data_IF_709299758252
#
_entry.id   IF_709299758252
#
_cell.length_a   1.000
_cell.length_b   1.000
_cell.length_c   1.000
_cell.angle_alpha   90.00
_cell.angle_beta   90.00
_cell.angle_gamma   90.00
#
_symmetry.space_group_name_H-M   'P 1'
#
loop_
_entity.id
_entity.type
_entity.pdbx_description
1 polymer ?
#
# COMPACT_ATOMS: atom_id res chain seq x y z
N UNK A 1 -1.46 -53.97 -34.58
CA UNK A 1 -0.34 -52.83 -33.53
C UNK A 1 -0.70 -52.40 -32.40
N UNK A 2 -0.98 -53.20 -30.83
CA UNK A 2 0.71 -52.89 -30.27
C UNK A 2 0.54 -51.36 -29.82
N UNK A 3 1.06 -50.82 -28.87
CA UNK A 3 0.99 -51.48 -27.97
C UNK A 3 0.87 -49.68 -27.00
N UNK A 4 -0.13 -49.95 -25.54
CA UNK A 4 -0.01 -50.46 -24.21
C UNK A 4 1.26 -49.59 -23.51
N UNK A 5 0.94 -48.95 -22.64
CA UNK A 5 1.42 -48.99 -20.91
C UNK A 5 0.36 -48.46 -20.39
N UNK A 6 0.13 -49.04 -19.34
CA UNK A 6 -0.94 -48.48 -18.28
C UNK A 6 -0.04 -49.04 -17.02
N UNK A 7 -0.41 -48.45 -15.58
CA UNK A 7 -0.15 -48.93 -14.23
C UNK A 7 -0.81 -47.99 -13.50
N UNK A 8 -1.65 -47.40 -12.63
CA UNK A 8 -2.43 -47.81 -11.35
C UNK A 8 -1.38 -47.75 -10.17
N UNK A 9 -2.02 -47.18 -9.12
CA UNK A 9 -1.55 -47.16 -7.56
C UNK A 9 -1.53 -49.06 -7.35
N UNK A 10 -0.35 -48.61 -5.87
CA UNK A 10 -0.90 -49.12 -4.83
C UNK A 10 -0.48 -48.27 -3.33
N UNK A 11 -1.71 -48.21 -2.93
CA UNK A 11 -1.23 -47.75 -1.02
C UNK A 11 -1.30 -48.92 -0.39
N UNK A 12 -0.17 -48.88 0.52
CA UNK A 12 -0.45 -49.87 1.72
C UNK A 12 -0.82 -49.30 3.01
N UNK A 13 -1.81 -50.24 3.47
CA UNK A 13 -1.66 -50.07 4.78
C UNK A 13 -1.18 -50.78 6.09
N UNK A 14 -0.90 -49.79 6.94
CA UNK A 14 -0.53 -49.71 8.43
C UNK A 14 0.61 -50.99 9.18
N UNK A 15 0.65 -51.18 10.43
CA UNK A 15 0.15 -50.67 11.36
C UNK A 15 1.38 -49.78 12.48
N UNK A 16 0.60 -49.58 13.71
CA UNK A 16 1.17 -48.90 15.32
C UNK A 16 1.78 -49.96 16.08
N UNK A 17 2.43 -49.24 16.43
CA UNK A 17 3.24 -50.35 18.03
C UNK A 17 3.14 -49.25 19.11
N UNK A 18 2.82 -49.50 20.53
CA UNK A 18 2.87 -49.12 21.41
C UNK A 18 4.37 -48.69 22.55
N UNK A 19 4.90 -47.86 22.95
CA UNK A 19 5.62 -48.22 24.49
C UNK A 19 6.02 -49.24 24.62
N UNK A 20 7.42 -48.66 25.78
CA UNK A 20 7.46 -48.42 27.17
C UNK A 20 8.23 -47.21 27.77
N UNK A 21 7.40 -46.57 28.75
CA UNK A 21 8.43 -45.68 29.76
C UNK A 21 9.76 -46.66 30.21
N UNK A 22 10.67 -45.58 31.17
CA UNK A 22 11.51 -45.93 31.71
C UNK A 22 11.92 -44.78 32.47
N UNK A 23 11.39 -45.21 34.06
CA UNK A 23 11.50 -44.57 35.25
C UNK A 23 13.20 -44.18 35.60
N UNK A 24 13.76 -43.39 36.00
CA UNK A 24 14.58 -43.22 36.86
C UNK A 24 14.81 -42.19 37.96
N UNK A 25 14.62 -42.41 39.31
CA UNK A 25 14.59 -41.16 40.34
C UNK A 25 15.77 -40.82 40.82
N UNK A 26 15.59 -39.95 41.76
CA UNK A 26 16.29 -39.13 42.60
C UNK A 26 17.37 -39.02 42.68
N UNK A 27 18.09 -37.85 43.22
CA UNK A 27 18.79 -36.96 43.91
C UNK A 27 18.91 -35.59 44.76
N UNK A 28 18.72 -35.18 45.08
CA UNK A 28 18.35 -33.50 46.18
C UNK A 28 19.47 -33.33 46.17
N UNK A 29 19.81 -31.81 46.11
CA UNK A 29 20.56 -30.46 47.36
C UNK A 29 21.91 -30.03 46.71
N UNK A 30 21.80 -28.59 46.83
CA UNK A 30 21.01 -27.77 47.70
C UNK A 30 21.40 -26.17 47.00
N UNK A 31 20.31 -25.50 47.50
CA UNK A 31 20.39 -24.20 47.25
C UNK A 31 21.19 -23.10 46.82
N UNK A 32 21.17 -22.29 45.87
CA UNK A 32 22.20 -21.03 46.19
C UNK A 32 21.34 -20.24 45.17
N UNK A 33 20.86 -18.74 46.25
CA UNK A 33 20.12 -17.47 45.61
C UNK A 33 21.13 -16.97 44.69
N UNK A 34 19.89 -17.07 43.18
CA UNK A 34 20.96 -16.54 42.03
C UNK A 34 20.19 -14.80 42.11
N UNK A 35 20.17 -13.52 42.62
CA UNK A 35 19.34 -12.42 42.21
C UNK A 35 18.33 -12.10 40.66
N UNK A 36 17.53 -11.68 41.16
CA UNK A 36 16.92 -11.00 39.83
C UNK A 36 17.70 -9.85 38.84
N UNK A 37 18.09 -10.65 37.68
CA UNK A 37 18.94 -9.05 37.10
C UNK A 37 17.08 -8.65 36.78
N UNK A 38 17.18 -7.06 37.38
CA UNK A 38 16.47 -5.89 36.29
C UNK A 38 16.77 -6.09 35.34
N UNK A 39 16.02 -5.91 34.21
CA UNK A 39 16.25 -5.60 32.76
C UNK A 39 16.12 -4.40 33.40
N UNK A 40 17.16 -3.31 33.01
CA UNK A 40 17.49 -2.24 32.85
C UNK A 40 16.76 -1.87 31.58
N UNK A 41 15.56 -1.30 31.50
CA UNK A 41 15.17 -0.58 30.28
C UNK A 41 16.11 0.69 30.24
N UNK A 42 17.01 0.80 29.36
CA UNK A 42 17.87 1.98 28.84
C UNK A 42 17.09 2.54 28.19
N UNK A 43 16.42 3.76 28.29
CA UNK A 43 15.95 4.88 27.88
C UNK A 43 17.02 5.30 26.92
N UNK A 44 16.87 4.46 25.57
CA UNK A 44 17.78 5.18 24.40
C UNK A 44 18.32 6.35 23.61
N UNK A 45 18.70 7.31 24.37
CA UNK A 45 19.35 8.62 23.95
C UNK A 45 19.61 8.06 22.25
N UNK A 46 18.95 9.65 21.87
CA UNK A 46 18.93 9.39 20.40
C UNK A 46 20.43 9.93 19.84
N UNK A 47 21.06 8.82 19.59
CA UNK A 47 22.62 8.32 19.16
C UNK A 47 22.52 9.00 17.27
N UNK A 48 23.91 10.05 17.12
CA UNK A 48 24.17 9.91 16.33
C UNK A 48 23.67 9.23 14.56
N UNK A 49 22.64 10.12 14.17
CA UNK A 49 22.88 10.24 12.33
C UNK A 49 23.32 8.77 11.29
N UNK A 50 22.66 7.64 11.75
CA UNK A 50 22.53 6.10 11.08
C UNK A 50 21.25 6.26 10.33
N UNK A 51 21.65 5.44 8.99
CA UNK A 51 20.58 5.77 8.41
C UNK A 51 20.51 4.20 7.65
N UNK A 52 19.01 3.79 7.69
CA UNK A 52 18.60 2.25 7.39
C UNK A 52 18.83 2.22 5.96
N UNK A 53 20.13 1.36 5.32
CA UNK A 53 19.75 0.83 3.93
C UNK A 53 18.28 -0.05 3.61
N UNK A 54 17.06 0.35 3.00
CA UNK A 54 16.39 -0.52 2.38
C UNK A 54 16.01 -1.03 0.93
N UNK A 55 17.19 -1.04 -0.04
CA UNK A 55 17.63 -1.24 -0.99
C UNK A 55 16.58 -2.95 -0.78
N UNK A 56 15.67 -2.96 -1.77
CA UNK A 56 14.84 -4.32 -2.80
C UNK A 56 14.46 -5.20 -1.03
N UNK A 57 14.72 -4.00 0.50
CA UNK A 57 14.02 -4.86 1.64
C UNK A 57 12.95 -5.64 1.18
N UNK A 58 12.15 -6.89 1.83
CA UNK A 58 11.32 -6.87 2.53
C UNK A 58 11.60 -6.68 4.09
N UNK A 59 10.24 -5.83 4.41
CA UNK A 59 9.49 -5.67 5.42
C UNK A 59 9.01 -6.29 6.73
N UNK A 60 9.04 -6.57 8.06
CA UNK A 60 8.66 -7.53 8.98
C UNK A 60 8.01 -6.64 9.77
N UNK A 61 7.51 -5.35 10.31
CA UNK A 61 7.23 -5.33 11.69
C UNK A 61 5.76 -4.77 11.07
N UNK A 62 4.61 -5.11 11.77
CA UNK A 62 3.63 -5.19 11.80
C UNK A 62 2.53 -3.94 12.33
N UNK A 63 3.33 -3.05 13.29
CA UNK A 63 2.88 -2.06 14.14
C UNK A 63 2.16 -0.70 13.30
N UNK A 64 0.97 -0.39 13.78
CA UNK A 64 -0.26 -0.09 13.16
C UNK A 64 0.39 1.63 13.45
N UNK A 65 0.97 1.79 14.63
CA UNK A 65 1.42 3.44 14.61
C UNK A 65 2.88 3.42 14.11
N UNK A 66 2.68 4.98 13.01
CA UNK A 66 3.87 5.56 12.07
C UNK A 66 4.80 5.54 13.39
N UNK A 67 5.19 5.78 14.43
CA UNK A 67 6.07 6.11 15.43
C UNK A 67 7.12 4.91 15.22
N UNK A 68 6.57 3.75 15.40
CA UNK A 68 7.31 2.52 15.46
C UNK A 68 8.50 1.94 14.15
N UNK A 69 8.26 3.21 13.21
CA UNK A 69 9.07 3.84 11.88
C UNK A 69 9.57 4.54 11.57
N UNK A 70 10.02 5.32 13.33
CA UNK A 70 10.77 6.68 13.18
C UNK A 70 12.27 6.23 13.18
N UNK A 71 12.71 6.60 11.55
CA UNK A 71 13.77 6.72 11.45
C UNK A 71 14.43 7.11 10.26
N UNK A 72 15.77 7.26 9.71
CA UNK A 72 16.01 7.68 8.01
C UNK A 72 16.10 6.39 7.78
N UNK A 73 15.66 6.54 6.56
CA UNK A 73 16.10 4.99 5.53
C UNK A 73 16.70 5.70 4.06
N UNK A 74 17.51 4.94 3.04
CA UNK A 74 18.21 5.29 2.20
C UNK A 74 17.85 3.90 1.46
N UNK A 75 17.95 3.81 0.17
CA UNK A 75 18.06 3.08 -0.98
C UNK A 75 18.91 3.38 -2.11
N UNK A 76 19.54 2.50 -2.98
CA UNK A 76 20.19 2.37 -4.25
C UNK A 76 19.39 2.27 -5.70
N UNK A 77 17.99 2.61 -5.62
CA UNK A 77 17.78 2.24 -7.04
C UNK A 77 18.00 2.29 -8.29
N UNK A 78 17.52 1.66 -9.26
CA UNK A 78 17.91 1.78 -10.91
C UNK A 78 16.78 1.97 -11.75
N UNK A 79 17.26 2.84 -12.40
CA UNK A 79 16.00 2.99 -13.63
C UNK A 79 16.88 2.39 -15.01
N UNK A 80 15.99 1.13 -14.98
CA UNK A 80 16.92 0.39 -15.67
C UNK A 80 16.87 0.83 -17.08
N UNK A 81 15.60 0.83 -17.99
CA UNK A 81 15.56 1.27 -18.99
C UNK A 81 16.77 3.07 -19.35
N UNK A 82 16.55 3.44 -18.59
CA UNK A 82 17.93 4.10 -18.53
C UNK A 82 19.32 4.32 -18.06
N UNK A 83 19.31 2.94 -17.83
CA UNK A 83 20.62 3.04 -17.36
C UNK A 83 21.65 3.86 -16.09
N UNK A 84 20.22 4.63 -15.28
CA UNK A 84 20.60 5.57 -14.24
C UNK A 84 20.41 5.05 -12.88
N UNK A 85 21.64 5.60 -12.10
CA UNK A 85 21.48 4.92 -10.57
C UNK A 85 20.42 6.18 -9.83
N UNK A 86 19.90 6.11 -8.94
CA UNK A 86 19.28 7.16 -8.10
C UNK A 86 19.65 6.92 -6.66
N UNK A 87 19.28 7.50 -5.55
CA UNK A 87 18.92 7.80 -4.86
C UNK A 87 18.00 7.97 -3.95
N UNK A 88 16.96 6.64 -3.07
CA UNK A 88 15.92 6.93 -2.38
C UNK A 88 16.13 7.16 -0.75
N UNK A 89 15.65 8.22 -0.48
CA UNK A 89 15.75 9.02 1.04
C UNK A 89 14.22 9.06 1.44
N UNK A 90 14.37 8.66 2.48
CA UNK A 90 13.05 8.82 3.55
C UNK A 90 13.25 9.21 4.86
N UNK A 91 12.80 10.29 5.25
CA UNK A 91 12.85 10.50 7.06
C UNK A 91 11.53 10.63 7.52
N UNK A 92 11.02 9.04 8.69
CA UNK A 92 10.22 9.53 9.32
C UNK A 92 10.72 10.04 10.55
N UNK A 93 9.58 11.35 11.06
CA UNK A 93 9.60 11.97 12.55
C UNK A 93 8.70 11.74 13.26
N UNK A 94 8.65 11.97 14.51
CA UNK A 94 7.52 11.98 15.43
C UNK A 94 7.34 13.45 15.78
N UNK A 95 6.06 13.90 15.75
CA UNK A 95 5.18 14.90 15.80
C UNK A 95 4.34 15.01 16.73
N UNK A 96 4.56 14.77 18.25
CA UNK A 96 3.04 14.65 18.75
C UNK A 96 2.35 13.22 18.65
N UNK A 97 1.80 13.85 17.97
CA UNK A 97 0.31 13.18 17.70
C UNK A 97 0.23 12.32 16.34
N UNK A 98 1.19 12.66 15.25
CA UNK A 98 1.50 12.60 14.19
C UNK A 98 2.80 12.19 14.14
N UNK A 99 2.66 11.24 12.81
CA UNK A 99 4.11 11.29 12.19
C UNK A 99 4.64 11.97 10.86
N UNK A 100 5.60 12.86 10.68
CA UNK A 100 5.80 13.71 9.56
C UNK A 100 6.99 12.34 8.86
N UNK A 101 6.30 12.20 7.73
CA UNK A 101 7.03 11.50 6.13
C UNK A 101 7.67 12.33 5.57
N UNK A 102 9.02 12.58 5.13
CA UNK A 102 9.83 12.98 4.02
C UNK A 102 10.64 12.61 3.39
N UNK A 103 10.01 12.65 1.63
CA UNK A 103 10.51 11.52 1.22
C UNK A 103 11.43 12.50 -0.42
N UNK A 104 12.20 11.76 -1.08
CA UNK A 104 12.58 12.12 -2.57
C UNK A 104 11.37 11.48 -3.61
N UNK A 105 10.67 11.11 -3.37
CA UNK A 105 9.75 9.83 -3.75
C UNK A 105 10.68 8.92 -5.15
N UNK A 106 11.51 8.08 -4.37
CA UNK A 106 12.05 7.35 -5.16
C UNK A 106 11.80 6.25 -4.77
N UNK A 107 11.73 4.52 -5.16
CA UNK A 107 11.54 3.88 -4.73
C UNK A 107 12.92 2.86 -4.19
N UNK A 108 11.97 1.99 -3.17
CA UNK A 108 13.47 1.27 -3.04
C UNK A 108 13.66 0.08 -3.70
N UNK A 109 13.56 -0.13 -5.10
CA UNK A 109 13.69 -0.67 -5.74
C UNK A 109 13.90 -0.74 -7.21
N UNK A 110 14.92 -1.55 -7.76
CA UNK A 110 14.70 -0.92 -9.57
C UNK A 110 13.43 -0.40 -10.36
N UNK A 111 13.32 0.21 -10.98
CA UNK A 111 12.02 0.69 -11.81
C UNK A 111 12.20 0.87 -13.23
N UNK A 112 11.79 1.21 -13.55
CA UNK A 112 10.78 1.76 -15.37
C UNK A 112 11.73 0.40 -15.94
N UNK A 113 10.98 -0.78 -15.60
CA UNK A 113 11.84 -2.03 -15.94
C UNK A 113 10.82 -2.40 -17.14
N UNK A 114 11.16 -3.31 -17.91
CA UNK A 114 11.04 -4.32 -19.43
C UNK A 114 9.62 -4.24 -19.70
N UNK A 115 9.06 -2.96 -20.34
CA UNK A 115 8.09 -2.83 -20.99
C UNK A 115 7.34 -1.63 -20.46
N UNK A 116 7.63 -0.54 -19.36
CA UNK A 116 7.40 0.21 -19.01
C UNK A 116 7.28 1.47 -20.16
N UNK A 117 6.29 2.53 -20.20
CA UNK A 117 6.96 2.70 -20.98
C UNK A 117 6.41 4.69 -20.33
N UNK A 118 7.63 5.32 -19.62
CA UNK A 118 7.39 6.17 -18.71
C UNK A 118 7.30 7.76 -19.70
N UNK A 119 6.05 8.48 -19.99
CA UNK A 119 5.90 9.57 -21.15
C UNK A 119 7.15 10.38 -20.37
N UNK A 120 7.34 10.85 -19.09
CA UNK A 120 8.05 11.69 -18.12
C UNK A 120 9.06 10.88 -17.82
N UNK A 121 10.15 11.51 -17.70
CA UNK A 121 11.87 10.78 -17.17
C UNK A 121 11.32 11.11 -15.64
N UNK A 122 11.78 10.20 -14.97
CA UNK A 122 11.67 10.31 -13.60
C UNK A 122 12.35 11.06 -12.82
N UNK A 123 12.16 11.86 -11.65
CA UNK A 123 12.49 12.67 -10.59
C UNK A 123 12.65 13.01 -9.71
N UNK A 124 13.42 13.30 -8.54
CA UNK A 124 13.42 13.22 -7.13
C UNK A 124 12.55 14.61 -6.66
N UNK A 125 11.51 14.39 -6.59
CA UNK A 125 10.72 15.11 -5.89
C UNK A 125 10.29 14.88 -4.41
N UNK A 126 10.76 15.85 -3.87
CA UNK A 126 10.30 16.06 -2.24
C UNK A 126 8.91 16.43 -1.86
N UNK A 127 8.83 15.27 -1.27
CA UNK A 127 7.23 15.51 -0.81
C UNK A 127 7.23 15.03 1.08
N UNK A 128 6.62 15.74 1.47
CA UNK A 128 6.49 15.62 3.10
C UNK A 128 4.82 15.70 3.63
N UNK A 129 4.70 14.36 4.32
CA UNK A 129 3.31 13.93 4.30
C UNK A 129 2.96 13.79 6.01
N UNK A 130 2.03 14.29 6.68
CA UNK A 130 1.52 13.97 8.09
C UNK A 130 0.72 12.73 7.96
N UNK A 131 1.13 11.64 8.79
CA UNK A 131 -0.03 10.79 9.35
C UNK A 131 0.23 10.51 10.36
N UNK A 132 -1.40 10.44 10.77
CA UNK A 132 -2.31 10.62 12.22
C UNK A 132 -1.75 9.02 13.14
N UNK A 133 -1.08 8.78 14.00
CA UNK A 133 -0.68 7.93 14.95
C UNK A 133 -1.51 7.25 15.88
N UNK A 134 -2.93 7.89 16.08
CA UNK A 134 -4.22 7.08 16.54
C UNK A 134 -5.34 7.25 15.46
N UNK A 135 -5.32 7.08 14.13
CA UNK A 135 -6.60 7.30 13.78
C UNK A 135 -8.10 6.48 14.17
N UNK A 136 -8.87 7.03 13.96
CA UNK A 136 -10.13 6.80 14.49
C UNK A 136 -10.90 6.31 13.26
N UNK A 137 -11.99 5.35 13.51
CA UNK A 137 -13.36 5.21 12.40
C UNK A 137 -13.89 6.51 12.31
N UNK A 138 -14.43 7.37 10.59
CA UNK A 138 -14.83 7.68 10.74
C UNK A 138 -16.49 7.34 10.76
N UNK A 139 -17.49 8.32 10.66
CA UNK A 139 -18.98 7.71 10.83
C UNK A 139 -19.48 7.64 9.25
N UNK A 140 -18.63 7.67 8.14
CA UNK A 140 -18.84 7.94 6.85
C UNK A 140 -17.37 7.26 6.24
N UNK A 141 -17.43 6.82 5.21
CA UNK A 141 -16.81 6.40 4.90
C UNK A 141 -15.87 7.69 3.75
N UNK A 142 -14.70 7.96 3.78
CA UNK A 142 -14.35 9.17 2.47
C UNK A 142 -14.25 8.80 1.62
N UNK A 143 -14.30 8.91 0.20
CA UNK A 143 -14.27 8.30 -1.39
C UNK A 143 -12.68 8.87 -1.41
N UNK A 144 -11.70 8.06 -2.07
CA UNK A 144 -10.52 8.75 -3.14
C UNK A 144 -10.93 9.46 -4.01
N UNK A 145 -10.02 10.29 -4.27
CA UNK A 145 -9.58 11.61 -4.79
C UNK A 145 -8.60 12.06 -6.01
N UNK A 146 -8.43 12.17 -7.08
CA UNK A 146 -7.79 12.68 -7.58
C UNK A 146 -6.54 13.74 -7.31
N UNK A 147 -7.03 14.11 -6.51
CA UNK A 147 -6.47 15.97 -5.91
C UNK A 147 -6.18 15.56 -4.91
N UNK A 148 -6.18 14.11 -4.03
CA UNK A 148 -5.00 13.58 -3.02
C UNK A 148 -4.56 12.31 -3.38
N UNK A 149 -3.15 12.14 -2.56
CA UNK A 149 -2.31 11.00 -2.72
C UNK A 149 -3.31 10.59 -1.69
N UNK A 150 -3.29 9.16 -1.86
CA UNK A 150 -4.11 7.90 -1.01
C UNK A 150 -3.28 7.99 0.03
N UNK A 151 -2.25 6.94 -0.10
CA UNK A 151 -0.90 6.71 0.47
C UNK A 151 0.13 6.96 0.80
N UNK A 152 1.32 6.96 1.55
CA UNK A 152 2.75 7.08 1.67
C UNK A 152 3.21 5.46 1.99
N UNK A 153 3.83 4.68 1.01
CA UNK A 153 4.75 3.51 1.33
C UNK A 153 5.79 3.86 2.26
N UNK A 154 6.29 2.86 2.96
CA UNK A 154 7.60 3.41 3.67
C UNK A 154 9.02 3.32 3.04
N UNK A 155 8.97 3.07 1.96
CA UNK A 155 9.81 3.47 0.98
C UNK A 155 9.79 4.56 0.44
N UNK A 156 8.90 5.55 1.07
CA UNK A 156 8.64 7.03 0.55
C UNK A 156 7.86 7.03 -0.96
N UNK A 157 7.70 6.22 -1.26
CA UNK A 157 6.29 6.41 -2.31
C UNK A 157 4.88 6.81 -2.56
N UNK A 158 4.52 7.63 -3.13
CA UNK A 158 2.83 7.56 -3.08
C UNK A 158 2.03 6.96 -3.56
N UNK A 159 1.19 6.27 -2.95
CA UNK A 159 -0.24 5.72 -3.72
C UNK A 159 -1.02 6.63 -4.24
N UNK A 160 -1.50 6.45 -5.60
CA UNK A 160 -2.89 7.35 -6.38
C UNK A 160 -3.15 6.50 -7.24
N UNK A 161 -4.15 5.88 -6.54
CA UNK A 161 -4.90 4.81 -7.63
C UNK A 161 -5.92 4.82 -8.54
N UNK A 162 -6.40 6.13 -8.54
CA UNK A 162 -7.48 6.65 -9.71
C UNK A 162 -6.48 7.39 -10.41
N UNK A 163 -6.77 6.57 -11.77
CA UNK A 163 -6.95 7.43 -13.31
C UNK A 163 -7.30 8.71 -13.73
N UNK A 164 -6.15 9.24 -14.28
CA UNK A 164 -7.34 11.19 -15.15
C UNK A 164 -7.91 10.58 -16.28
N UNK A 165 -8.31 9.32 -16.35
CA UNK A 165 -8.72 8.66 -17.93
C UNK A 165 -9.89 7.68 -17.76
N UNK A 166 -10.69 8.07 -18.79
CA UNK A 166 -12.03 7.75 -18.90
C UNK A 166 -12.66 7.16 -19.98
N UNK A 167 -13.68 6.79 -20.84
CA UNK A 167 -13.81 6.56 -21.57
C UNK A 167 -14.75 7.91 -22.44
N UNK A 168 -14.33 8.07 -22.89
CA UNK A 168 -14.61 10.08 -23.78
C UNK A 168 -14.42 9.58 -25.29
N UNK A 169 -15.25 9.34 -25.59
CA UNK A 169 -15.35 8.62 -27.38
C UNK A 169 -15.18 9.90 -28.43
N UNK A 170 -15.87 10.89 -27.98
CA UNK A 170 -16.06 12.02 -28.78
C UNK A 170 -14.83 13.17 -28.67
N UNK A 171 -13.75 12.83 -27.55
CA UNK A 171 -12.52 13.74 -27.07
C UNK A 171 -11.34 13.87 -28.32
N UNK A 172 -10.73 14.71 -28.97
CA UNK A 172 -9.95 14.39 -29.77
C UNK A 172 -8.79 13.97 -29.74
N UNK A 173 -8.69 13.42 -28.24
CA UNK A 173 -7.50 12.37 -27.71
C UNK A 173 -7.81 11.08 -27.69
N UNK A 174 -9.15 11.00 -27.74
CA UNK A 174 -9.87 9.50 -27.89
C UNK A 174 -9.08 8.51 -28.92
N UNK A 175 -8.68 7.26 -28.24
CA UNK A 175 -8.26 6.28 -28.88
C UNK A 175 -9.17 5.48 -29.43
N UNK A 176 -8.56 4.56 -30.54
CA UNK A 176 -10.19 3.46 -31.07
C UNK A 176 -10.86 2.66 -30.26
N UNK A 177 -10.85 2.75 -28.91
CA UNK A 177 -11.90 2.02 -27.86
C UNK A 177 -12.43 3.26 -27.49
N UNK A 178 -12.27 4.76 -27.58
CA UNK A 178 -13.20 6.17 -27.23
C UNK A 178 -12.60 6.43 -25.91
N UNK A 179 -11.28 5.66 -25.23
CA UNK A 179 -10.57 5.97 -24.33
C UNK A 179 -9.64 7.06 -23.84
N UNK A 180 -9.90 8.11 -22.77
CA UNK A 180 -8.51 8.90 -23.11
C UNK A 180 -7.66 8.79 -21.70
N UNK A 181 -6.55 9.08 -21.73
CA UNK A 181 -5.90 8.60 -20.43
C UNK A 181 -5.29 10.07 -19.69
N UNK A 182 -6.38 11.18 -19.60
CA UNK A 182 -5.90 11.73 -18.92
C UNK A 182 -7.04 13.25 -19.66
N UNK A 183 -7.34 14.23 -18.68
CA UNK A 183 -8.61 14.98 -18.60
C UNK A 183 -10.00 14.94 -17.99
N UNK A 184 -9.87 13.54 -17.19
CA UNK A 184 -11.49 13.27 -16.64
C UNK A 184 -11.45 13.25 -14.98
N UNK A 185 -12.20 13.47 -14.82
CA UNK A 185 -12.71 13.58 -12.73
C UNK A 185 -13.16 12.17 -12.47
N UNK A 186 -13.31 12.05 -11.43
CA UNK A 186 -14.01 11.09 -10.80
C UNK A 186 -15.45 11.01 -10.63
N UNK A 187 -15.96 12.63 -11.24
CA UNK A 187 -17.37 12.37 -11.89
C UNK A 187 -17.86 12.00 -13.18
N UNK A 188 -16.92 11.73 -14.00
CA UNK A 188 -16.70 11.02 -15.09
C UNK A 188 -16.93 9.27 -15.14
N UNK A 189 -17.71 9.18 -15.62
CA UNK A 189 -18.24 7.35 -16.29
C UNK A 189 -17.64 6.72 -16.54
N UNK A 190 -17.21 5.64 -16.37
CA UNK A 190 -15.94 4.61 -16.61
C UNK A 190 -14.89 5.20 -16.43
N UNK A 191 -14.79 5.51 -15.37
CA UNK A 191 -12.84 6.08 -15.34
C UNK A 191 -12.18 4.70 -15.36
N UNK A 192 -11.13 4.95 -16.14
CA UNK A 192 -10.03 3.74 -16.52
C UNK A 192 -9.62 3.26 -14.73
N UNK A 193 -8.94 1.68 -14.93
CA UNK A 193 -8.58 1.46 -13.88
C UNK A 193 -7.18 1.20 -14.65
N UNK A 194 -6.18 2.19 -13.55
CA UNK A 194 -4.80 2.11 -14.21
C UNK A 194 -4.27 0.77 -14.54
N UNK A 195 -4.63 -0.31 -13.38
CA UNK A 195 -4.02 -1.29 -13.76
C UNK A 195 -5.05 -2.41 -14.67
N UNK A 196 -6.40 -1.95 -15.14
CA UNK A 196 -7.02 -2.96 -15.80
C UNK A 196 -6.71 -3.29 -17.16
N UNK A 197 -7.30 -4.57 -17.46
CA UNK A 197 -6.69 -5.51 -18.59
C UNK A 197 -7.46 -4.24 -20.17
N UNK A 198 -5.93 -4.28 -21.03
CA UNK A 198 -6.46 -3.25 -22.08
C UNK A 198 -5.62 -1.92 -21.76
N UNK A 199 -5.75 -1.39 -20.68
CA UNK A 199 -5.31 0.44 -20.29
C UNK A 199 -4.09 0.35 -20.49
N UNK A 200 -3.62 1.36 -20.82
CA UNK A 200 -2.09 1.94 -21.79
C UNK A 200 -1.30 3.01 -20.21
N UNK A 201 -1.66 3.06 -19.38
CA UNK A 201 -0.99 4.02 -18.57
C UNK A 201 0.66 3.74 -18.56
N UNK A 202 1.05 2.51 -19.15
CA UNK A 202 2.57 2.23 -19.30
C UNK A 202 3.15 2.05 -17.96
N UNK A 203 2.65 1.49 -17.32
CA UNK A 203 3.32 0.77 -15.79
C UNK A 203 4.11 0.20 -15.45
N UNK A 204 5.27 -0.15 -14.88
CA UNK A 204 5.98 -0.64 -14.91
C UNK A 204 5.93 -2.30 -13.93
N UNK A 205 6.71 -2.92 -13.99
CA UNK A 205 6.49 -4.36 -13.34
C UNK A 205 6.00 -4.16 -11.84
N UNK A 206 5.90 -2.62 -11.08
CA UNK A 206 5.98 -2.40 -9.92
C UNK A 206 4.57 -1.84 -10.06
N UNK A 207 3.36 -2.03 -11.01
CA UNK A 207 2.06 -1.04 -10.54
C UNK A 207 2.17 0.56 -10.64
N UNK A 208 3.43 0.86 -10.87
CA UNK A 208 3.66 2.57 -10.57
C UNK A 208 4.07 3.01 -12.26
N UNK A 209 3.84 4.42 -12.59
CA UNK A 209 4.53 5.12 -13.79
C UNK A 209 4.96 6.47 -12.58
N UNK A 210 5.41 7.35 -13.79
CA UNK A 210 5.58 8.49 -13.34
C UNK A 210 4.30 10.10 -13.65
N UNK A 211 4.05 10.65 -12.41
CA UNK A 211 3.10 11.57 -13.48
C UNK A 211 4.39 12.86 -14.08
N UNK A 212 3.38 13.49 -14.62
CA UNK A 212 3.96 14.48 -15.22
C UNK A 212 5.27 15.81 -14.78
N UNK A 213 5.03 15.50 -13.60
CA UNK A 213 5.92 15.91 -12.80
C UNK A 213 7.73 15.22 -12.44
N UNK A 214 7.46 14.20 -13.15
CA UNK A 214 8.70 13.02 -12.77
C UNK A 214 8.67 12.36 -11.23
N UNK A 215 7.55 12.77 -10.47
CA UNK A 215 7.45 11.92 -9.59
C UNK A 215 6.71 10.22 -9.67
N UNK A 216 7.63 9.14 -9.35
CA UNK A 216 6.95 8.08 -9.59
C UNK A 216 6.01 7.29 -7.87
N UNK A 217 4.77 6.96 -8.78
CA UNK A 217 3.88 6.47 -7.95
C UNK A 217 3.34 5.16 -7.81
N UNK A 218 2.82 4.73 -7.02
CA UNK A 218 1.87 3.71 -7.25
C UNK A 218 0.26 3.21 -7.42
N UNK A 219 0.00 2.42 -8.34
CA UNK A 219 -1.62 1.95 -8.75
C UNK A 219 -2.14 0.92 -7.97
N UNK A 220 -0.96 -0.07 -7.33
CA UNK A 220 -1.51 -1.36 -6.93
C UNK A 220 -0.41 -2.10 -6.16
N UNK A 221 -0.10 -3.50 -6.06
CA UNK A 221 1.10 -4.33 -5.13
C UNK A 221 2.75 -3.50 -5.91
N UNK A 222 3.49 -3.08 -4.86
CA UNK A 222 4.75 -2.44 -5.61
C UNK A 222 5.58 -3.73 -5.85
N UNK A 223 5.09 -4.70 -5.56
CA UNK A 223 5.73 -6.14 -6.36
C UNK A 223 7.30 -5.79 -5.26
N UNK A 224 7.47 -5.34 -4.23
CA UNK A 224 7.85 -4.84 -3.05
C UNK A 224 7.73 -4.54 -1.33
N UNK A 225 8.60 -4.60 -0.72
CA UNK A 225 8.25 -4.22 0.57
C UNK A 225 7.73 -5.10 1.69
N UNK A 226 7.02 -6.26 0.71
CA UNK A 226 6.44 -7.65 1.06
C UNK A 226 6.43 -8.85 0.09
N UNK A 227 6.44 -10.06 0.49
CA UNK A 227 6.12 -11.32 -0.24
C UNK A 227 5.20 -12.21 -0.05
N UNK A 228 5.21 -13.23 -1.15
CA UNK A 228 4.53 -14.26 -1.09
C UNK A 228 5.09 -15.33 0.47
N UNK A 229 5.76 -15.23 1.40
CA UNK A 229 6.94 -15.69 2.54
C UNK A 229 6.37 -14.67 3.86
N UNK A 230 5.49 -14.50 4.04
CA UNK A 230 4.93 -13.24 5.21
C UNK A 230 5.38 -14.17 6.50
N UNK A 231 5.65 -13.40 7.54
CA UNK A 231 5.92 -14.42 9.09
C UNK A 231 4.97 -14.76 9.11
N UNK A 232 4.96 -15.93 10.23
CA UNK A 232 3.72 -16.25 10.96
C UNK A 232 2.31 -15.38 11.50
N UNK A 233 2.72 -14.18 11.52
CA UNK A 233 1.66 -13.57 12.09
C UNK A 233 0.68 -12.78 10.64
N UNK A 234 1.37 -12.67 9.98
CA UNK A 234 0.93 -12.32 8.29
C UNK A 234 2.16 -11.36 7.33
N UNK A 235 1.60 -10.67 6.66
CA UNK A 235 2.48 -9.50 6.06
C UNK A 235 2.68 -8.46 6.87
N UNK A 236 3.41 -7.49 6.65
CA UNK A 236 4.24 -6.39 7.30
C UNK A 236 3.31 -5.38 7.32
N UNK A 237 3.31 -4.26 8.09
CA UNK A 237 3.00 -2.84 7.34
C UNK A 237 4.11 -2.58 6.18
N UNK A 238 3.59 -1.75 4.73
CA UNK A 238 4.36 -1.41 4.38
C UNK A 238 4.10 0.15 3.77
N UNK A 239 2.91 1.11 4.69
CA UNK A 239 2.81 2.09 4.74
C UNK A 239 1.27 2.88 5.28
N UNK A 240 0.97 3.84 5.42
CA UNK A 240 -0.24 4.37 5.80
C UNK A 240 -0.38 5.13 5.05
N UNK A 241 -1.82 5.00 5.08
CA UNK A 241 -2.71 5.87 4.54
C UNK A 241 -3.58 7.50 4.41
N UNK A 242 -3.85 8.12 3.79
CA UNK A 242 -3.75 9.57 4.27
C UNK A 242 -4.36 9.46 5.84
N UNK A 243 -5.33 8.54 6.27
CA UNK A 243 -6.28 8.90 7.30
C UNK A 243 -5.27 8.59 8.53
N UNK A 244 -4.61 7.75 8.35
CA UNK A 244 -3.50 7.36 9.53
C UNK A 244 -3.78 5.64 9.63
N UNK A 245 -4.80 5.15 8.57
CA UNK A 245 -4.33 3.57 8.93
C UNK A 245 -3.55 2.81 8.21
N UNK A 246 -2.83 1.75 8.69
CA UNK A 246 -1.70 0.59 8.29
C UNK A 246 -2.16 0.34 7.00
N UNK A 247 -1.07 0.29 5.81
CA UNK A 247 -1.25 -0.29 4.93
C UNK A 247 -0.32 -1.59 4.74
N UNK A 248 -0.99 -3.10 4.78
CA UNK A 248 -0.48 -3.94 5.41
C UNK A 248 -0.02 -5.00 3.47
N UNK A 249 0.78 -5.89 3.46
CA UNK A 249 1.26 -6.77 2.43
C UNK A 249 -0.06 -7.89 2.16
N UNK A 250 -0.06 -8.78 1.25
CA UNK A 250 -1.26 -9.26 1.09
C UNK A 250 -1.69 -10.61 2.15
N UNK A 251 -1.34 -10.78 3.33
CA UNK A 251 -1.04 -11.96 4.15
C UNK A 251 -2.28 -11.69 5.35
N UNK A 252 -2.61 -12.30 6.20
CA UNK A 252 -3.33 -12.37 7.34
C UNK A 252 -3.37 -13.61 7.79
N UNK A 253 -3.47 -13.58 9.59
CA UNK A 253 -3.96 -15.02 9.78
C UNK A 253 -5.33 -14.82 10.11
N UNK A 254 -6.18 -15.67 9.35
CA UNK A 254 -7.68 -15.82 9.76
C UNK A 254 -7.90 -16.29 11.51
N UNK A 255 -9.14 -16.17 10.93
CA UNK A 255 -9.69 -16.90 12.89
C UNK A 255 -9.93 -18.12 12.82
N UNK A 256 -9.65 -19.16 12.12
CA UNK A 256 -9.36 -20.15 12.11
C UNK A 256 -8.03 -20.46 12.60
N UNK A 257 -6.66 -19.60 12.73
CA UNK A 257 -5.22 -20.16 12.91
C UNK A 257 -4.66 -19.96 11.16
N UNK A 258 -5.17 -20.02 10.27
CA UNK A 258 -5.17 -19.95 8.71
C UNK A 258 -4.04 -18.63 8.72
N UNK A 259 -2.87 -18.53 7.61
CA UNK A 259 -2.07 -17.72 7.01
C UNK A 259 -2.18 -17.58 5.58
N UNK A 260 -3.18 -16.97 4.87
CA UNK A 260 -3.75 -16.59 3.51
C UNK A 260 -3.77 -14.79 3.12
N UNK A 261 -4.17 -15.08 2.22
CA UNK A 261 -4.15 -13.79 1.27
C UNK A 261 -5.34 -13.26 1.72
N UNK A 262 -5.44 -11.74 2.02
CA UNK A 262 -6.82 -11.22 2.18
C UNK A 262 -7.62 -11.16 0.46
N UNK A 263 -8.53 -11.69 0.72
CA UNK A 263 -9.71 -11.69 -0.78
C UNK A 263 -10.83 -10.07 -0.41
N UNK A 264 -10.44 -9.51 -1.69
CA UNK A 264 -11.20 -8.27 -1.82
C UNK A 264 -12.42 -8.52 -1.91
N UNK A 265 -13.22 -7.59 -1.52
CA UNK A 265 -15.11 -7.87 -0.59
C UNK A 265 -15.81 -7.29 -2.07
N UNK A 266 -14.59 -6.89 -3.46
CA UNK A 266 -15.49 -6.54 -5.03
C UNK A 266 -14.80 -7.39 -5.46
N UNK A 267 -16.52 -7.77 -6.15
CA UNK A 267 -16.25 -8.39 -8.09
C UNK A 267 -16.59 -7.82 -8.92
N UNK A 268 -16.02 -8.55 -9.86
CA UNK A 268 -16.13 -8.22 -11.30
C UNK A 268 -17.63 -8.12 -11.61
N UNK A 269 -18.72 -7.04 -12.27
CA UNK A 269 -19.80 -7.64 -12.86
C UNK A 269 -20.01 -8.11 -13.96
N UNK A 270 -21.03 -8.61 -13.57
CA UNK A 270 -21.46 -10.41 -14.87
C UNK A 270 -22.23 -9.34 -16.11
N UNK A 271 -22.24 -10.02 -17.00
CA UNK A 271 -22.88 -9.56 -18.09
C UNK A 271 -22.53 -8.30 -19.34
N UNK A 272 -22.73 -7.58 -19.47
CA UNK A 272 -22.65 -6.69 -20.64
C UNK A 272 -22.78 -5.05 -20.03
N UNK A 273 -21.91 -4.10 -20.24
CA UNK A 273 -22.24 -3.25 -20.09
C UNK A 273 -23.76 -2.05 -20.74
N UNK A 274 -24.32 -1.14 -20.17
CA UNK A 274 -25.00 -0.40 -20.83
C UNK A 274 -25.22 -0.29 -22.52
N UNK A 275 -25.52 0.11 -22.77
CA UNK A 275 -25.87 0.54 -24.79
C UNK A 275 -26.10 1.64 -24.22
N UNK A 276 -25.16 2.70 -25.57
CA UNK A 276 -25.39 4.33 -25.60
C UNK A 276 -24.10 4.81 -26.42
N UNK A 277 -24.26 5.73 -25.93
CA UNK A 277 -23.06 6.97 -26.66
C UNK A 277 -22.24 6.85 -25.67
N UNK A 278 -22.96 7.38 -24.08
CA UNK A 278 -21.94 7.78 -23.05
C UNK A 278 -21.14 5.94 -22.26
N UNK A 279 -21.36 4.98 -23.01
CA UNK A 279 -21.15 3.87 -22.85
C UNK A 279 -20.24 3.15 -23.52
N UNK A 280 -19.18 2.74 -23.08
CA UNK A 280 -18.07 1.69 -23.81
C UNK A 280 -18.75 0.72 -24.50
N UNK A 281 -19.78 -0.09 -24.00
CA UNK A 281 -20.39 -1.24 -24.24
C UNK A 281 -19.58 -2.73 -23.95
N UNK A 282 -19.67 -3.44 -24.78
CA UNK A 282 -18.96 -4.58 -24.57
C UNK A 282 -19.45 -5.07 -23.13
N UNK A 283 -18.90 -6.16 -22.56
CA UNK A 283 -18.58 -7.03 -21.53
C UNK A 283 -18.05 -6.54 -20.92
N UNK A 284 -18.29 -6.58 -18.64
CA UNK A 284 -17.47 -6.10 -17.64
C UNK A 284 -16.20 -6.62 -17.72
N UNK A 285 -14.88 -5.94 -17.93
CA UNK A 285 -13.98 -7.13 -18.56
C UNK A 285 -13.30 -6.70 -17.33
N UNK A 286 -12.95 -5.06 -16.57
CA UNK A 286 -12.14 -4.93 -15.53
C UNK A 286 -11.21 -3.68 -16.14
N UNK A 287 -11.24 -3.17 -17.42
CA UNK A 287 -11.01 -1.89 -18.11
C UNK A 287 -11.57 -1.10 -17.02
N UNK A 288 -12.52 -0.82 -16.98
CA UNK A 288 -13.03 0.78 -15.93
C UNK A 288 -13.30 0.01 -14.59
N UNK A 289 -13.80 1.36 -13.70
CA UNK A 289 -13.61 0.66 -12.06
C UNK A 289 -14.33 0.78 -12.10
N UNK A 290 -16.03 1.47 -12.90
CA UNK A 290 -17.28 0.80 -12.92
C UNK A 290 -17.99 -0.27 -13.59
N UNK A 291 -16.85 -1.36 -13.97
CA UNK A 291 -16.86 -3.00 -14.04
C UNK A 291 -17.33 -3.72 -12.56
N UNK A 292 -16.42 -3.28 -11.48
CA UNK A 292 -16.79 -3.42 -10.13
C UNK A 292 -17.73 -3.06 -9.35
N UNK A 293 -18.23 -4.15 -8.46
CA UNK A 293 -19.20 -4.10 -7.37
C UNK A 293 -18.52 -4.35 -6.33
N UNK A 294 -18.48 -3.84 -5.16
CA UNK A 294 -18.55 -3.59 -3.74
C UNK A 294 -20.02 -5.29 -3.38
N UNK A 295 -19.52 -6.34 -3.12
CA UNK A 295 -20.78 -7.31 -3.00
C UNK A 295 -20.24 -7.96 -1.81
N UNK A 296 -19.13 -7.85 -0.86
CA UNK A 296 -19.04 -7.91 0.59
C UNK A 296 -18.17 -9.53 0.31
N UNK A 297 -17.98 -9.62 -0.80
CA UNK A 297 -17.76 -11.40 -0.74
C UNK A 297 -16.52 -11.31 -0.78
N UNK A 298 -15.99 -11.89 0.22
CA UNK A 298 -14.08 -11.56 0.31
C UNK A 298 -13.85 -12.19 2.10
N UNK A 299 -12.72 -11.17 2.27
CA UNK A 299 -12.72 -10.53 3.72
C UNK A 299 -12.52 -9.12 3.72
N UNK A 300 -12.34 -8.62 2.81
CA UNK A 300 -12.49 -6.78 3.10
C UNK A 300 -13.56 -5.99 3.05
N UNK A 301 -13.37 -5.22 3.78
CA UNK A 301 -14.47 -4.28 3.66
C UNK A 301 -14.70 -3.45 2.64
N UNK A 302 -16.04 -2.29 2.19
CA UNK A 302 -15.93 -2.00 1.11
C UNK A 302 -14.67 -0.49 0.86
N UNK A 303 -13.77 -0.36 1.80
CA UNK A 303 -12.56 0.85 1.53
C UNK A 303 -11.30 -0.58 1.52
N UNK A 304 -11.64 -1.71 1.41
CA UNK A 304 -10.77 -2.93 1.14
C UNK A 304 -9.86 -3.13 2.06
N UNK A 305 -10.52 -2.78 3.66
CA UNK A 305 -9.58 -3.12 5.02
C UNK A 305 -10.30 -4.25 5.77
N UNK A 306 -9.54 -4.38 7.05
CA UNK A 306 -10.42 -4.82 8.07
C UNK A 306 -9.77 -5.45 9.16
N UNK A 307 -10.32 -5.49 10.31
CA UNK A 307 -9.73 -5.50 11.46
C UNK A 307 -9.24 -7.15 11.68
N UNK A 308 -7.68 -7.05 12.02
CA UNK A 308 -7.30 -8.07 12.45
C UNK A 308 -6.84 -7.87 14.01
N UNK A 309 -7.08 -8.86 15.09
CA UNK A 309 -6.51 -8.66 16.79
C UNK A 309 -6.60 -7.14 16.97
N UNK A 310 -7.71 -6.64 17.07
CA UNK A 310 -8.19 -5.13 17.47
C UNK A 310 -7.23 -3.88 16.55
N UNK A 311 -6.90 -5.00 15.11
CA UNK A 311 -6.06 -3.42 14.37
C UNK A 311 -6.54 -3.61 13.27
N UNK A 312 -7.16 -2.14 12.41
CA UNK A 312 -7.77 -1.93 11.57
C UNK A 312 -7.37 -1.60 10.40
N UNK A 313 -7.03 -2.07 9.20
CA UNK A 313 -5.71 -1.54 8.25
C UNK A 313 -6.40 -2.16 6.74
N UNK A 314 -6.05 -1.61 5.56
CA UNK A 314 -5.90 -2.01 4.82
C UNK A 314 -4.89 -2.94 3.83
N UNK A 315 -5.46 -3.69 3.48
CA UNK A 315 -4.26 -4.75 2.56
C UNK A 315 -4.43 -4.84 1.05
N UNK A 316 -2.93 -4.87 0.31
CA UNK A 316 -3.07 -5.16 -1.01
C UNK A 316 -3.48 -6.46 -0.88
N UNK A 317 -4.65 -6.83 -2.65
CA UNK A 317 -5.17 -7.25 -3.52
C UNK A 317 -4.64 -7.40 -4.55
N UNK A 318 -4.71 -8.65 -4.84
CA UNK A 318 -4.17 -9.30 -6.34
C UNK A 318 -5.24 -9.16 -7.26
N UNK A 319 -6.32 -8.26 -7.13
CA UNK A 319 -7.49 -7.71 -7.96
C UNK A 319 -7.98 -6.87 -7.13
N UNK A 320 -8.91 -5.75 -7.87
CA UNK A 320 -9.10 -4.51 -7.73
C UNK A 320 -9.85 -4.72 -6.09
N UNK A 321 -9.71 -3.85 -5.17
CA UNK A 321 -8.94 -2.21 -5.87
C UNK A 321 -8.06 -2.31 -5.55
N UNK A 322 -6.98 -3.08 -5.54
CA UNK A 322 -5.09 -3.40 -5.64
C UNK A 322 -4.65 -2.42 -4.37
N UNK A 323 -5.47 -1.52 -3.24
CA UNK A 323 -4.85 -1.71 -2.04
C UNK A 323 -6.16 -0.53 -1.57
N UNK A 324 -6.74 -0.46 -1.68
CA UNK A 324 -7.93 0.78 -1.24
C UNK A 324 -8.88 1.60 -2.17
N UNK A 325 -10.08 1.35 -1.44
CA UNK A 325 -11.03 2.17 -2.49
C UNK A 325 -11.78 3.45 -1.74
N UNK A 326 -11.51 3.68 -0.44
CA UNK A 326 -12.00 4.80 0.39
C UNK A 326 -11.57 5.09 1.83
N UNK A 327 -11.08 5.73 2.10
CA UNK A 327 -10.62 6.12 3.85
C UNK A 327 -11.84 6.02 4.34
N UNK A 328 -11.34 4.61 5.33
CA UNK A 328 -12.50 4.39 6.76
C UNK A 328 -12.23 5.75 8.29
N UNK A 329 -11.19 6.04 7.93
CA UNK A 329 -10.88 7.48 9.00
C UNK A 329 -11.03 8.75 7.73
N UNK A 330 -10.43 10.00 8.89
CA UNK A 330 -10.21 10.89 8.26
C UNK A 330 -9.17 11.52 7.79
N UNK A 331 -9.10 11.39 6.26
CA UNK A 331 -7.28 11.56 5.60
C UNK A 331 -6.71 13.38 5.85
N UNK A 332 -5.80 13.00 6.17
CA UNK A 332 -4.80 14.66 6.45
C UNK A 332 -4.59 15.36 5.16
N UNK A 333 -4.81 17.05 5.59
CA UNK A 333 -4.71 17.68 4.30
C UNK A 333 -3.29 17.95 3.46
N UNK A 334 -2.33 17.40 4.48
CA UNK A 334 -0.89 17.21 3.99
C UNK A 334 -1.56 16.28 2.32
N UNK A 335 -1.84 15.18 2.28
CA UNK A 335 -1.54 14.62 0.90
C UNK A 335 -2.69 15.33 -0.60
N UNK A 336 -3.09 16.37 0.21
CA UNK A 336 -4.15 17.21 -1.02
C UNK A 336 -2.45 17.76 -2.05
N UNK A 337 -2.76 17.39 -3.32
CA UNK A 337 -1.45 17.46 -4.27
C UNK A 337 -1.27 18.89 -4.98
N UNK A 338 -2.21 20.01 -3.88
CA UNK A 338 -2.18 21.20 -4.22
C UNK A 338 -2.94 21.80 -5.84
N UNK A 339 -3.20 22.92 -6.28
CA UNK A 339 -3.29 23.12 -7.51
C UNK A 339 -2.73 23.04 -8.79
N UNK A 340 -2.37 22.29 -9.93
CA UNK A 340 -1.53 22.69 -10.69
C UNK A 340 -1.47 23.94 -11.12
N UNK A 341 -0.09 24.50 -10.89
CA UNK A 341 0.14 25.98 -11.30
C UNK A 341 0.57 26.35 -9.85
N UNK A 342 -0.10 26.37 -8.81
CA UNK A 342 0.17 27.79 -7.43
C UNK A 342 1.69 26.70 -6.75
N UNK A 343 2.36 28.15 -7.16
CA UNK A 343 3.56 27.92 -6.30
C UNK A 343 3.10 27.67 -4.57
N UNK A 344 3.88 26.88 -3.93
CA UNK A 344 3.38 26.29 -2.91
C UNK A 344 3.23 28.07 -1.72
N UNK A 345 2.43 28.40 -1.38
CA UNK A 345 2.94 29.27 0.08
C UNK A 345 3.06 28.58 1.04
N UNK A 346 4.40 29.62 1.52
CA UNK A 346 5.01 28.75 3.29
C UNK A 346 3.37 28.71 4.13
N UNK A 347 3.45 28.04 4.61
CA UNK A 347 2.74 27.98 6.01
C UNK A 347 3.29 28.96 7.07
N UNK A 348 2.95 30.48 7.05
CA UNK A 348 2.94 31.19 7.96
C UNK A 348 1.97 31.34 8.84
N UNK A 349 2.00 30.35 10.32
CA UNK A 349 0.73 30.71 11.32
C UNK A 349 0.82 32.15 11.57
N UNK A 350 -0.10 32.64 11.48
CA UNK A 350 -0.74 34.00 12.25
C UNK A 350 -0.68 33.84 13.37
N UNK A 351 0.14 34.69 14.42
CA UNK A 351 0.44 35.09 15.78
C UNK A 351 -0.99 35.23 15.84
N UNK A 352 -1.94 35.54 17.50
CA UNK A 352 -2.58 35.89 17.61
C UNK A 352 -2.28 37.45 18.11
N UNK A 353 -2.96 38.26 17.42
CA UNK A 353 -2.80 39.67 17.73
C UNK A 353 -3.29 40.19 19.47
N UNK A 354 -2.10 40.44 19.26
CA UNK A 354 -2.34 41.14 20.86
C UNK A 354 -3.34 42.70 20.84
N UNK A 355 -3.87 43.16 20.96
CA UNK A 355 -5.25 43.98 21.40
C UNK A 355 -3.44 45.48 21.95
N UNK A 356 -3.96 46.80 21.28
CA UNK A 356 -3.20 47.70 21.59
C UNK A 356 -4.61 49.05 21.86
N UNK A 357 -4.23 49.24 23.10
CA UNK A 357 -5.26 50.87 23.60
C UNK A 357 -5.35 51.68 23.26
N UNK A 358 -6.56 52.23 22.72
CA UNK A 358 -6.75 53.38 21.85
C UNK A 358 -6.52 54.68 23.41
N UNK A 359 -5.77 55.46 23.54
CA UNK A 359 -5.68 56.49 24.20
C UNK A 359 -5.73 57.86 22.91
N UNK A 360 -6.52 58.81 23.51
CA UNK A 360 -7.38 59.71 22.27
C UNK A 360 -9.11 60.29 22.41
#
# INVERSE_FOLDING_TARGET
MSNRHARRARSCFLPAILAPALVACAAAGPSTSGSQQRHNHTHGTLGEGHTHDITDRILTNRSGDCADYAAAYTAAPRDVQRRRDHTAAVQVTVKGAQCQITSNAMPNHDFNTAGARFVTPVQETQTTLSVPRNPQPAARTTALSQRSYDAVLLNGVVVDLLSAGCYRPDARRADRNGNVHIGCSTRDMWLLDPLGPGTSFGTDAHNAHTQPDGRYHYHGNPMALFDDQPSPEGSPVIGFAADGFPIFGSYFVDGSGTLRKARSGYSLRSGSRPDGADSPGGRYDGTYVDDYQFTGTGDLDECNGMTVDGQYGYYVTDSYPWMMNCFAGNPDGSFDKGRPGGRARPAHGHPPHAGRPHRG
#
